data_IF_450966055966
#
_entry.id   IF_450966055966
#
_cell.length_a   1.000
_cell.length_b   1.000
_cell.length_c   1.000
_cell.angle_alpha   90.00
_cell.angle_beta   90.00
_cell.angle_gamma   90.00
#
_symmetry.space_group_name_H-M   'P 1'
#
loop_
_entity.id
_entity.type
_entity.pdbx_description
1 polymer ?
#
# COMPACT_ATOMS: atom_id res chain seq x y z
N UNK A 1 9.10 -18.45 4.84
CA UNK A 1 7.76 -16.81 4.66
C UNK A 1 6.68 -17.39 5.78
N UNK A 2 7.61 -16.78 7.13
CA UNK A 2 7.41 -16.69 8.71
C UNK A 2 5.92 -16.31 8.65
N UNK A 3 4.72 -17.03 9.13
CA UNK A 3 3.60 -16.17 9.29
C UNK A 3 3.85 -16.21 10.54
N UNK A 4 3.36 -14.01 10.27
CA UNK A 4 4.16 -13.04 11.55
C UNK A 4 3.20 -13.03 12.56
N UNK A 5 3.66 -13.47 13.95
CA UNK A 5 3.09 -13.76 14.89
C UNK A 5 2.53 -12.39 15.62
N UNK A 6 1.47 -12.12 14.66
CA UNK A 6 0.95 -10.51 14.78
C UNK A 6 -0.60 -10.59 15.45
N UNK A 7 -1.09 -11.16 14.82
CA UNK A 7 -2.74 -11.80 15.03
C UNK A 7 -2.67 -11.57 16.27
N UNK A 8 -2.19 -11.88 17.56
CA UNK A 8 -2.45 -12.12 18.78
C UNK A 8 -2.59 -10.79 19.32
N UNK A 9 -1.82 -9.93 18.88
CA UNK A 9 -2.24 -8.29 19.66
C UNK A 9 -3.67 -7.80 19.23
N UNK A 10 -4.46 -6.87 20.08
CA UNK A 10 -6.14 -6.88 19.52
C UNK A 10 -5.46 -5.16 18.74
N UNK A 11 -6.30 -4.65 18.43
CA UNK A 11 -6.29 -3.99 17.33
C UNK A 11 -6.59 -2.23 18.12
N UNK A 12 -5.68 -1.60 18.05
CA UNK A 12 -5.80 -0.54 18.97
C UNK A 12 -7.48 0.35 18.93
N UNK A 13 -7.60 0.88 19.77
CA UNK A 13 -8.92 1.64 19.64
C UNK A 13 -9.18 2.39 18.86
N UNK A 14 -10.23 2.68 18.02
CA UNK A 14 -10.76 3.33 16.90
C UNK A 14 -10.22 2.91 15.60
N UNK A 15 -9.41 2.07 15.12
CA UNK A 15 -9.02 1.35 14.34
C UNK A 15 -9.50 -0.15 13.64
N UNK A 16 -9.74 -0.22 12.47
CA UNK A 16 -10.18 -2.00 12.38
C UNK A 16 -8.60 -2.42 11.38
N UNK A 17 -8.34 -3.68 11.65
CA UNK A 17 -7.14 -4.01 11.25
C UNK A 17 -7.23 -4.65 10.02
N UNK A 18 -6.69 -4.41 8.61
CA UNK A 18 -7.17 -5.26 8.04
C UNK A 18 -6.39 -6.28 7.64
N UNK A 19 -7.81 -7.60 7.16
CA UNK A 19 -7.17 -8.97 7.62
C UNK A 19 -6.25 -9.41 7.15
N UNK A 20 -6.50 -9.09 5.20
CA UNK A 20 -5.51 -9.45 4.19
C UNK A 20 -5.23 -7.95 3.46
N UNK A 21 -3.98 -8.11 3.25
CA UNK A 21 -3.17 -7.22 2.36
C UNK A 21 -2.50 -7.99 1.34
N UNK A 22 -2.21 -8.06 -0.14
CA UNK A 22 -1.10 -8.51 -0.84
C UNK A 22 -0.87 -7.28 -1.85
N UNK A 23 0.44 -7.21 -1.62
CA UNK A 23 1.39 -5.87 -2.79
C UNK A 23 2.19 -6.36 -3.36
N UNK A 24 2.44 -5.92 -4.94
CA UNK A 24 3.60 -5.90 -5.49
C UNK A 24 4.43 -4.74 -5.81
N UNK A 25 5.88 -4.79 -6.00
CA UNK A 25 6.62 -3.59 -6.15
C UNK A 25 7.27 -4.10 -7.22
N UNK A 26 7.44 -3.57 -8.36
CA UNK A 26 8.70 -3.77 -9.40
C UNK A 26 9.56 -2.40 -10.17
N UNK A 27 10.68 -3.21 -9.37
CA UNK A 27 11.58 -1.88 -9.53
C UNK A 27 12.54 -2.20 -11.00
N UNK A 28 12.47 -1.33 -12.02
CA UNK A 28 13.59 -1.40 -13.05
C UNK A 28 13.96 -0.12 -13.32
N UNK A 29 15.71 -0.52 -13.67
CA UNK A 29 16.50 0.84 -13.98
C UNK A 29 15.92 0.54 -15.63
N UNK A 30 15.62 1.70 -16.21
CA UNK A 30 15.44 1.90 -17.52
C UNK A 30 16.40 3.18 -18.51
N UNK A 31 17.23 3.84 -17.48
CA UNK A 31 18.48 4.68 -18.34
C UNK A 31 19.48 5.22 -16.73
N UNK A 32 20.58 5.59 -17.04
CA UNK A 32 21.07 5.94 -16.02
C UNK A 32 20.88 7.09 -14.95
N UNK A 33 20.66 6.87 -13.71
CA UNK A 33 19.97 7.69 -13.00
C UNK A 33 18.31 7.91 -12.59
N UNK A 34 17.91 6.94 -13.51
CA UNK A 34 16.32 6.52 -14.08
C UNK A 34 15.72 5.41 -13.78
N UNK A 35 14.69 4.97 -12.93
CA UNK A 35 13.89 4.08 -12.69
C UNK A 35 12.51 4.05 -13.06
N UNK A 36 11.90 3.08 -13.25
CA UNK A 36 10.85 2.77 -13.17
C UNK A 36 10.33 2.06 -12.08
N UNK A 37 9.07 1.93 -11.62
CA UNK A 37 8.76 1.63 -10.48
C UNK A 37 6.99 1.18 -10.65
N UNK A 38 6.81 0.42 -10.88
CA UNK A 38 4.73 -0.40 -10.58
C UNK A 38 4.50 -0.92 -9.33
N UNK A 39 3.51 -0.25 -9.03
CA UNK A 39 3.19 -0.46 -7.53
C UNK A 39 1.77 -1.24 -7.82
N UNK A 40 1.52 -2.38 -7.35
CA UNK A 40 -0.19 -2.71 -6.81
C UNK A 40 -0.39 -3.09 -5.50
N UNK A 41 -1.40 -2.88 -5.26
CA UNK A 41 -1.95 -3.70 -4.38
C UNK A 41 -3.58 -3.75 -4.01
N UNK A 42 -3.98 -5.20 -3.61
CA UNK A 42 -5.11 -5.75 -3.19
C UNK A 42 -5.07 -5.87 -1.52
N UNK A 43 -6.05 -5.08 -1.20
CA UNK A 43 -6.30 -4.80 0.14
C UNK A 43 -7.97 -5.53 0.24
N UNK A 44 -8.11 -6.28 1.05
CA UNK A 44 -9.36 -6.70 1.62
C UNK A 44 -9.74 -6.49 3.38
N UNK A 45 -10.91 -5.15 3.03
CA UNK A 45 -10.89 -5.19 4.81
C UNK A 45 -12.52 -5.81 5.21
N UNK A 46 -12.44 -7.50 5.05
CA UNK A 46 -13.07 -8.25 5.31
C UNK A 46 -14.40 -7.68 5.58
N UNK A 47 -15.11 -6.52 4.98
CA UNK A 47 -16.40 -5.92 5.37
C UNK A 47 -16.33 -5.28 6.15
N UNK A 48 -15.05 -4.92 6.86
CA UNK A 48 -15.63 -4.08 8.25
C UNK A 48 -15.37 -2.56 7.78
N UNK A 49 -15.39 -2.14 6.31
CA UNK A 49 -15.40 -0.75 5.62
C UNK A 49 -16.38 -0.88 4.51
N UNK A 50 -17.45 0.04 4.85
CA UNK A 50 -18.34 0.37 2.93
C UNK A 50 -17.45 0.17 1.98
N UNK A 51 -17.88 -0.55 0.75
CA UNK A 51 -17.38 -0.97 -0.50
C UNK A 51 -17.38 0.74 -1.15
N UNK A 52 -18.37 1.47 -1.35
CA UNK A 52 -18.20 2.60 -1.65
C UNK A 52 -17.18 3.49 -1.27
N UNK A 53 -16.58 3.17 0.28
CA UNK A 53 -15.45 3.93 0.59
C UNK A 53 -13.97 3.00 0.52
N UNK A 54 -14.45 1.88 -0.09
CA UNK A 54 -13.15 1.30 -0.34
C UNK A 54 -12.54 1.49 -1.78
N UNK A 55 -14.03 1.92 -2.52
CA UNK A 55 -13.63 2.28 -4.20
C UNK A 55 -13.14 4.36 -4.27
N UNK A 56 -13.84 4.94 -3.35
CA UNK A 56 -13.09 6.40 -3.24
C UNK A 56 -11.61 6.31 -3.28
N UNK A 57 -11.05 5.36 -3.05
CA UNK A 57 -9.17 5.84 -2.65
C UNK A 57 -8.51 4.69 -3.29
N UNK A 58 -9.39 4.06 -4.26
CA UNK A 58 -8.60 3.05 -4.77
C UNK A 58 -7.66 3.46 -5.69
N UNK A 59 -7.33 4.63 -6.38
CA UNK A 59 -6.94 5.48 -7.01
C UNK A 59 -5.80 5.94 -6.73
N UNK A 60 -6.29 7.46 -5.44
CA UNK A 60 -5.62 8.25 -4.53
C UNK A 60 -4.30 7.60 -4.07
N UNK A 61 -4.68 6.47 -3.07
CA UNK A 61 -3.70 5.68 -2.19
C UNK A 61 -2.79 5.64 -3.59
N UNK A 62 -2.73 4.30 -4.48
CA UNK A 62 -1.24 3.83 -5.19
C UNK A 62 -0.49 5.39 -5.49
N UNK A 63 -1.68 6.54 -6.40
CA UNK A 63 -1.08 8.04 -6.98
C UNK A 63 -0.29 8.55 -5.98
N UNK A 64 -1.02 9.06 -4.76
CA UNK A 64 0.12 9.42 -3.72
C UNK A 64 1.45 8.79 -3.36
N UNK A 65 1.08 7.42 -3.12
CA UNK A 65 2.04 6.88 -2.38
C UNK A 65 3.65 6.92 -3.79
N UNK A 66 2.92 6.64 -4.82
CA UNK A 66 4.24 6.79 -6.00
C UNK A 66 4.62 8.24 -6.10
N UNK A 67 3.88 9.57 -5.73
CA UNK A 67 4.36 10.71 -5.90
C UNK A 67 4.90 11.26 -5.08
N UNK A 68 4.46 10.95 -3.26
CA UNK A 68 5.63 11.19 -2.19
C UNK A 68 6.83 10.12 -2.38
N UNK A 69 6.80 9.36 -3.11
CA UNK A 69 8.23 8.47 -3.38
C UNK A 69 9.03 8.83 -3.68
N UNK A 70 8.84 9.27 -4.91
CA UNK A 70 8.97 10.30 -6.30
C UNK A 70 9.57 11.87 -5.40
N UNK A 71 8.58 12.45 -4.64
CA UNK A 71 9.41 13.64 -4.06
C UNK A 71 10.32 13.08 -3.14
N UNK A 72 10.71 12.53 -2.31
CA UNK A 72 11.65 12.26 -1.35
C UNK A 72 13.02 12.13 -2.15
N UNK A 73 12.48 10.99 -3.23
CA UNK A 73 14.29 10.42 -3.93
C UNK A 73 14.75 11.87 -4.61
N UNK A 74 13.55 12.89 -5.13
CA UNK A 74 14.13 14.28 -5.59
C UNK A 74 14.33 15.32 -4.45
N UNK A 75 14.27 14.97 -3.85
CA UNK A 75 14.67 16.43 -2.45
C UNK A 75 16.79 15.90 -2.34
N UNK A 76 17.17 17.23 -1.98
CA UNK A 76 18.19 17.28 -2.23
C UNK A 76 19.12 16.23 -0.84
#
# INVERSE_FOLDING_TARGET
>A
MKESSDISRPSPSGVVRIPRIRGTWMIKQIEEGKIEVVYQAHTDPGGSIPEFAANLVVVDIPYNTLLNLKNKLTKP
#
